data_IF_659403712835
#
_entry.id   IF_659403712835
#
_cell.length_a   1.000
_cell.length_b   1.000
_cell.length_c   1.000
_cell.angle_alpha   90.00
_cell.angle_beta   90.00
_cell.angle_gamma   90.00
#
_symmetry.space_group_name_H-M   'P 1'
#
loop_
_entity.id
_entity.type
_entity.pdbx_description
1 polymer ?
#
# COMPACT_ATOMS: atom_id res chain seq x y z
N UNK A 1 5.80 9.00 -11.91
CA UNK A 1 5.57 10.19 -10.59
C UNK A 1 4.46 11.39 -11.34
N UNK A 2 5.54 12.53 -11.68
CA UNK A 2 4.98 13.55 -12.18
C UNK A 2 3.99 13.58 -13.32
N UNK A 3 3.86 12.53 -14.17
CA UNK A 3 2.87 12.48 -15.03
C UNK A 3 1.63 12.02 -14.82
N UNK A 4 1.80 10.61 -14.07
CA UNK A 4 0.76 9.66 -13.36
C UNK A 4 -0.39 11.34 -12.67
N UNK A 5 0.55 11.86 -11.62
CA UNK A 5 -0.37 12.82 -10.90
C UNK A 5 -0.77 13.73 -11.20
N UNK A 6 -0.46 14.09 -13.09
CA UNK A 6 -1.23 14.88 -13.87
C UNK A 6 -2.23 14.21 -14.23
N UNK A 7 -1.95 13.12 -15.05
CA UNK A 7 -2.75 11.80 -15.84
C UNK A 7 -3.94 11.47 -14.78
N UNK A 8 -4.18 11.17 -13.47
CA UNK A 8 -5.39 10.95 -12.62
C UNK A 8 -5.48 11.80 -11.49
N UNK A 9 -5.64 12.99 -11.74
CA UNK A 9 -5.44 14.34 -10.97
C UNK A 9 -6.64 14.21 -10.84
N UNK A 10 -7.58 14.16 -11.10
CA UNK A 10 -9.26 13.68 -10.40
C UNK A 10 -9.03 12.67 -9.75
N UNK A 11 -8.79 11.59 -9.87
CA UNK A 11 -8.81 9.94 -9.10
C UNK A 11 -8.07 11.02 -7.57
N UNK A 12 -6.72 11.17 -7.61
CA UNK A 12 -6.13 11.40 -6.56
C UNK A 12 -6.38 12.86 -5.92
N UNK A 13 -7.40 13.79 -6.01
CA UNK A 13 -8.03 14.54 -5.48
C UNK A 13 -9.05 13.83 -4.96
N UNK A 14 -9.75 13.10 -4.98
CA UNK A 14 -10.80 12.17 -4.79
C UNK A 14 -10.25 11.51 -3.90
N UNK A 15 -9.25 10.55 -3.83
CA UNK A 15 -8.69 10.17 -2.51
C UNK A 15 -8.05 10.89 -1.90
N UNK A 16 -7.89 11.97 -1.85
CA UNK A 16 -7.69 12.91 -0.51
C UNK A 16 -8.59 13.48 -0.31
N UNK A 17 -9.54 13.79 -0.62
CA UNK A 17 -10.96 14.51 -0.28
C UNK A 17 -11.41 13.10 0.51
N UNK A 18 -11.68 11.99 0.29
CA UNK A 18 -12.09 10.76 0.96
C UNK A 18 -11.40 10.13 2.04
N UNK A 19 -9.95 10.17 1.80
CA UNK A 19 -8.80 9.39 3.08
C UNK A 19 -8.25 10.34 4.21
N UNK A 20 -7.98 11.41 3.25
CA UNK A 20 -7.13 12.34 3.78
C UNK A 20 -5.75 12.41 3.45
N UNK A 21 -5.60 11.23 2.09
CA UNK A 21 -3.90 10.63 1.98
C UNK A 21 -3.53 11.70 0.79
N UNK A 22 -2.58 12.78 0.54
CA UNK A 22 -2.38 13.57 -0.02
C UNK A 22 -1.62 12.07 -1.32
N UNK A 23 -2.26 12.68 -2.72
CA UNK A 23 -1.76 12.72 -4.21
C UNK A 23 -0.28 11.91 -4.26
N UNK A 24 0.69 12.92 -3.72
CA UNK A 24 2.04 12.61 -4.13
C UNK A 24 2.57 11.43 -2.99
N UNK A 25 1.85 11.36 -1.79
CA UNK A 25 2.05 10.15 -0.97
C UNK A 25 1.36 8.40 -1.57
N UNK A 26 0.24 8.86 -2.13
CA UNK A 26 -0.04 7.77 -2.93
C UNK A 26 0.52 7.66 -4.12
N UNK A 27 0.79 8.46 -5.12
CA UNK A 27 2.13 8.01 -5.80
C UNK A 27 3.43 7.36 -5.53
N UNK A 28 4.19 8.07 -4.01
CA UNK A 28 5.06 7.62 -4.03
C UNK A 28 4.81 5.92 -3.68
N UNK A 29 3.76 5.56 -2.87
CA UNK A 29 3.60 3.86 -2.55
C UNK A 29 3.43 3.34 -4.27
N UNK A 30 3.01 3.54 -4.79
CA UNK A 30 2.10 2.74 -6.20
C UNK A 30 3.53 2.44 -6.96
N UNK A 31 4.78 3.83 -6.86
CA UNK A 31 5.99 4.20 -7.47
C UNK A 31 6.45 2.85 -6.61
N UNK A 32 6.92 2.79 -5.64
CA UNK A 32 7.74 1.47 -4.74
C UNK A 32 7.06 0.31 -5.03
N UNK A 33 5.96 0.20 -5.00
CA UNK A 33 5.28 -1.04 -4.96
C UNK A 33 5.67 -2.48 -6.59
N UNK A 34 5.46 -1.21 -8.01
CA UNK A 34 5.81 -1.66 -8.97
C UNK A 34 6.21 -0.70 -10.03
N UNK A 35 6.61 0.28 -9.63
CA UNK A 35 6.90 1.45 -10.84
C UNK A 35 5.17 1.99 -11.79
N UNK A 36 4.35 2.10 -11.06
CA UNK A 36 3.26 2.24 -11.29
C UNK A 36 2.71 1.47 -12.25
N UNK A 37 2.62 -0.05 -11.99
CA UNK A 37 2.15 -1.22 -12.60
C UNK A 37 3.18 -1.72 -14.02
N UNK A 38 4.59 -1.45 -14.01
CA UNK A 38 5.78 -1.73 -14.63
C UNK A 38 5.29 -2.91 -14.70
N UNK A 39 6.09 -3.33 -13.42
CA UNK A 39 6.60 -4.59 -13.12
C UNK A 39 5.34 -5.25 -11.57
N UNK A 40 4.54 -5.89 -12.10
CA UNK A 40 3.67 -6.29 -11.07
C UNK A 40 4.18 -7.94 -10.82
N UNK A 41 5.04 -8.78 -11.59
CA UNK A 41 5.51 -10.08 -11.53
C UNK A 41 4.42 -10.67 -12.02
N UNK A 42 4.62 -11.91 -12.54
CA UNK A 42 4.71 -13.02 -13.19
C UNK A 42 4.49 -14.50 -13.26
N UNK A 43 4.24 -14.51 -11.56
CA UNK A 43 4.28 -15.86 -10.86
C UNK A 43 3.04 -16.44 -10.96
N UNK A 44 2.15 -17.53 -11.13
CA UNK A 44 0.82 -17.89 -10.74
C UNK A 44 0.54 -17.80 -9.07
N UNK A 45 -0.37 -16.52 -9.38
CA UNK A 45 -0.64 -16.45 -8.19
C UNK A 45 -1.43 -17.67 -6.90
N UNK A 46 -2.20 -18.18 -7.60
CA UNK A 46 -2.46 -19.63 -7.09
C UNK A 46 -1.14 -20.77 -6.69
N UNK A 47 -0.33 -20.59 -7.39
CA UNK A 47 0.74 -22.02 -6.95
C UNK A 47 1.80 -21.20 -5.95
N UNK A 48 1.71 -19.77 -6.04
CA UNK A 48 2.51 -18.85 -4.92
C UNK A 48 1.66 -19.92 -3.78
N UNK A 49 0.68 -19.03 -3.82
CA UNK A 49 -0.22 -19.22 -2.41
C UNK A 49 -0.37 -20.87 -1.90
N UNK A 50 -0.66 -21.84 -3.17
CA UNK A 50 -1.23 -23.08 -2.20
C UNK A 50 0.65 -23.54 -2.28
N UNK A 51 1.66 -23.42 -2.54
CA UNK A 51 2.91 -23.97 -2.07
C UNK A 51 3.34 -23.55 -0.76
N UNK A 52 2.81 -21.78 -0.83
CA UNK A 52 3.41 -21.34 1.11
C UNK A 52 2.40 -21.80 1.90
N UNK A 53 0.94 -21.77 1.47
CA UNK A 53 0.26 -22.74 2.85
C UNK A 53 -0.20 -23.68 3.37
N UNK A 54 0.86 -24.60 2.34
CA UNK A 54 1.41 -25.73 2.15
C UNK A 54 2.54 -25.93 3.41
N UNK A 55 3.55 -25.21 2.71
CA UNK A 55 4.95 -24.94 3.99
C UNK A 55 4.46 -24.27 4.99
N UNK A 56 5.48 -25.13 6.21
CA UNK A 56 5.09 -25.22 7.34
C UNK A 56 5.33 -24.32 8.37
N UNK A 57 6.21 -22.90 7.83
CA UNK A 57 6.87 -21.93 8.08
C UNK A 57 6.03 -20.85 8.71
N UNK A 58 5.21 -20.45 8.21
CA UNK A 58 4.08 -19.49 8.38
C UNK A 58 3.01 -19.90 7.71
N UNK A 59 2.30 -21.31 7.60
CA UNK A 59 0.72 -21.29 7.19
C UNK A 59 -0.62 -20.72 8.00
N UNK A 60 -0.36 -20.06 8.93
CA UNK A 60 -1.44 -19.18 9.65
C UNK A 60 -1.22 -18.14 8.89
N UNK A 61 -0.39 -17.40 7.96
CA UNK A 61 -0.38 -16.44 7.20
C UNK A 61 -1.08 -16.48 5.89
N UNK A 62 -0.21 -17.88 5.22
CA UNK A 62 -0.81 -17.95 3.94
C UNK A 62 -2.26 -18.73 3.59
N UNK A 63 -2.89 -19.67 4.78
CA UNK A 63 -3.67 -20.14 4.16
C UNK A 63 -5.37 -19.30 4.43
N UNK A 64 -4.92 -18.22 5.03
CA UNK A 64 -5.92 -17.49 4.85
C UNK A 64 -6.11 -16.62 3.37
N UNK A 65 -4.66 -16.28 3.32
CA UNK A 65 -4.57 -15.70 1.56
C UNK A 65 -5.06 -16.74 0.23
N UNK A 66 -4.99 -18.42 0.25
CA UNK A 66 -5.56 -19.10 -0.26
C UNK A 66 -7.03 -19.04 -0.53
N UNK A 67 -7.60 -18.91 1.26
CA UNK A 67 -8.65 -18.92 0.69
C UNK A 67 -9.39 -17.73 0.34
N UNK A 68 -8.75 -16.36 0.69
CA UNK A 68 -9.21 -14.85 -0.19
C UNK A 68 -9.10 -15.22 -1.58
N UNK A 69 -8.26 -15.64 -1.85
CA UNK A 69 -8.26 -15.88 -3.58
C UNK A 69 -9.00 -16.42 -3.85
N UNK A 70 -9.24 -17.61 -3.26
CA UNK A 70 -10.38 -18.38 -3.93
C UNK A 70 -11.50 -17.58 -4.15
N UNK A 71 -11.98 -17.22 -3.20
CA UNK A 71 -12.87 -15.97 -2.73
C UNK A 71 -13.07 -15.24 -3.74
N UNK A 72 -12.12 -14.16 -4.45
CA UNK A 72 -11.68 -13.22 -5.36
C UNK A 72 -11.83 -14.00 -6.60
N UNK A 73 -11.78 -14.91 -6.72
CA UNK A 73 -12.18 -15.84 -8.60
C UNK A 73 -13.70 -16.15 -8.81
N UNK A 74 -14.10 -16.96 -7.30
CA UNK A 74 -15.45 -16.96 -7.02
C UNK A 74 -16.35 -16.48 -7.44
N UNK A 75 -16.00 -15.07 -6.45
CA UNK A 75 -16.69 -13.53 -7.37
C UNK A 75 -16.35 -12.48 -8.50
N UNK A 76 -15.39 -13.53 -9.11
CA UNK A 76 -15.20 -13.16 -10.81
C UNK A 76 -14.43 -11.42 -10.64
N UNK A 77 -13.40 -11.35 -9.40
CA UNK A 77 -12.71 -9.83 -9.45
C UNK A 77 -11.74 -10.27 -10.25
N UNK A 78 -10.89 -11.52 -9.99
CA UNK A 78 -9.38 -11.79 -10.77
C UNK A 78 -10.13 -13.34 -11.14
N UNK A 79 -9.32 -13.58 -12.50
CA UNK A 79 -9.23 -15.18 -13.10
C UNK A 79 -8.46 -15.87 -12.06
N UNK A 80 -8.60 -17.45 -12.40
CA UNK A 80 -7.82 -18.26 -11.51
C UNK A 80 -6.19 -18.23 -11.94
N UNK A 81 -5.92 -17.56 -13.63
CA UNK A 81 -4.92 -17.57 -14.17
C UNK A 81 -3.86 -16.12 -13.73
N UNK A 82 -4.69 -15.57 -12.82
CA UNK A 82 -3.86 -14.44 -12.64
C UNK A 82 -2.23 -14.18 -11.76
N UNK A 83 -1.76 -13.47 -12.81
CA UNK A 83 -0.34 -13.70 -11.82
C UNK A 83 0.18 -12.14 -11.31
N UNK A 84 1.07 -12.34 -9.85
CA UNK A 84 1.56 -11.57 -8.97
C UNK A 84 2.41 -12.12 -8.77
N UNK A 85 3.42 -11.43 -7.60
CA UNK A 85 4.70 -11.35 -6.94
C UNK A 85 4.39 -13.02 -6.33
N UNK A 86 5.83 -13.72 -6.02
CA UNK A 86 6.52 -14.56 -5.83
C UNK A 86 5.25 -14.95 -4.29
N UNK A 87 4.98 -14.08 -3.31
CA UNK A 87 4.24 -14.16 -2.31
C UNK A 87 2.67 -14.46 -2.75
N UNK A 88 2.33 -14.24 -3.17
CA UNK A 88 0.95 -14.22 -4.11
C UNK A 88 0.12 -13.09 -4.40
N UNK A 89 0.99 -11.66 -3.75
CA UNK A 89 0.38 -10.38 -4.20
C UNK A 89 0.30 -10.37 -5.27
N UNK A 90 -0.68 -9.55 -5.91
CA UNK A 90 -2.18 -9.31 -6.84
C UNK A 90 -1.71 -7.53 -7.05
N UNK A 91 -1.44 -7.32 -8.68
CA UNK A 91 -1.31 -5.94 -9.22
C UNK A 91 -0.43 -5.07 -8.84
N UNK A 92 -0.73 -3.91 -9.45
CA UNK A 92 0.00 -2.49 -8.97
C UNK A 92 0.44 -2.15 -7.58
N UNK A 93 -0.29 -2.89 -6.60
CA UNK A 93 0.11 -2.28 -4.91
C UNK A 93 0.14 -3.40 -4.16
N UNK A 94 1.15 -4.53 -5.01
CA UNK A 94 1.22 -5.58 -4.35
C UNK A 94 0.33 -6.27 -3.41
N UNK A 95 -1.07 -6.24 -3.56
CA UNK A 95 -2.00 -6.22 -2.59
C UNK A 95 -2.26 -8.06 -2.21
N UNK A 96 -1.79 -8.39 -1.00
CA UNK A 96 -2.19 -10.04 -0.96
C UNK A 96 -3.75 -10.10 -1.04
N UNK A 97 -4.07 -11.05 -1.22
CA UNK A 97 -5.92 -11.80 -1.48
C UNK A 97 -6.68 -11.20 -0.28
N UNK A 98 -6.40 -11.26 1.09
CA UNK A 98 -7.23 -10.96 1.97
C UNK A 98 -7.62 -9.13 1.93
N UNK A 99 -6.51 -8.46 1.82
CA UNK A 99 -6.15 -6.83 1.41
C UNK A 99 -6.97 -6.34 0.38
N UNK A 100 -6.61 -7.14 -0.87
CA UNK A 100 -7.71 -6.75 -1.94
C UNK A 100 -8.90 -6.74 -1.60
N UNK A 101 -9.88 -8.10 -1.13
CA UNK A 101 -11.14 -7.87 -0.77
C UNK A 101 -11.71 -6.96 0.30
N UNK A 102 -10.85 -6.67 0.97
CA UNK A 102 -11.22 -5.64 2.78
C UNK A 102 -10.84 -4.09 2.30
N UNK A 103 -9.99 -4.14 1.02
CA UNK A 103 -9.64 -2.46 1.06
C UNK A 103 -9.92 -2.39 -0.60
N UNK A 104 -9.72 -2.81 -1.56
CA UNK A 104 -10.25 -3.34 -2.89
C UNK A 104 -11.55 -2.25 -3.41
N UNK A 105 -10.97 -0.59 -3.92
CA UNK A 105 -11.85 0.31 -4.05
C UNK A 105 -12.04 0.11 -6.11
N UNK A 106 -13.19 0.11 -5.97
CA UNK A 106 -14.00 0.65 -7.65
C UNK A 106 -13.74 2.51 -7.69
N UNK A 107 -12.52 2.27 -8.79
CA UNK A 107 -12.20 4.13 -8.61
C UNK A 107 -12.41 4.56 -9.71
N UNK A 108 -12.69 4.11 -10.47
CA UNK A 108 -13.41 4.32 -12.10
C UNK A 108 -14.51 4.24 -12.31
N UNK A 109 -15.23 3.65 -11.47
CA UNK A 109 -16.81 3.23 -11.62
C UNK A 109 -17.77 2.41 -12.70
N UNK A 110 -16.29 1.62 -13.18
CA UNK A 110 -17.46 0.61 -13.80
C UNK A 110 -18.37 -0.38 -12.91
N UNK A 111 -18.02 -0.47 -11.53
CA UNK A 111 -18.67 -1.79 -11.35
C UNK A 111 -17.64 -3.20 -10.78
N UNK A 112 -16.31 -2.94 -11.01
CA UNK A 112 -15.64 -3.86 -10.71
C UNK A 112 -14.14 -3.11 -10.23
N UNK A 113 -13.43 -4.15 -9.32
CA UNK A 113 -11.66 -3.67 -8.84
C UNK A 113 -10.79 -4.61 -9.20
N UNK A 114 -10.58 -3.81 -10.89
CA UNK A 114 -9.11 -4.19 -11.58
C UNK A 114 -8.02 -3.22 -10.55
N UNK A 115 -6.97 -3.86 -9.52
CA UNK A 115 -6.13 -3.64 -9.17
C UNK A 115 -4.59 -3.98 -10.35
N UNK A 116 -4.88 -4.75 -11.13
CA UNK A 116 -3.77 -5.45 -12.46
C UNK A 116 -3.80 -4.44 -13.36
N UNK A 117 -5.67 -3.81 -13.88
CA UNK A 117 -5.26 -2.89 -14.96
C UNK A 117 -5.64 -1.44 -15.24
N UNK A 118 -6.53 -1.28 -13.75
CA UNK A 118 -6.99 0.13 -13.67
C UNK A 118 -6.29 0.69 -12.47
N UNK A 119 -5.85 1.68 -12.67
CA UNK A 119 -4.96 2.42 -12.30
C UNK A 119 -5.70 3.53 -11.16
N UNK A 120 -7.15 3.97 -11.67
CA UNK A 120 -7.95 4.54 -10.77
C UNK A 120 -8.23 3.64 -9.54
N UNK A 121 -8.48 2.15 -10.02
CA UNK A 121 -8.67 1.33 -8.81
C UNK A 121 -7.63 1.42 -7.66
N UNK A 122 -6.49 1.38 -8.35
CA UNK A 122 -4.78 1.59 -7.69
C UNK A 122 -5.09 1.98 -6.86
N UNK A 123 -5.27 3.81 -7.17
CA UNK A 123 -5.07 4.75 -6.46
C UNK A 123 -5.67 5.26 -5.58
N UNK A 124 -7.21 4.75 -5.03
CA UNK A 124 -8.27 5.15 -4.43
C UNK A 124 -8.03 3.39 -3.32
N UNK A 125 -7.26 2.51 -3.49
CA UNK A 125 -7.40 1.22 -2.91
C UNK A 125 -6.17 1.76 -1.97
N UNK A 126 -4.90 2.41 -2.61
CA UNK A 126 -4.05 2.56 -2.04
C UNK A 126 -4.30 3.63 -0.67
N UNK A 127 -4.97 4.77 -0.89
CA UNK A 127 -5.15 5.73 -0.36
C UNK A 127 -6.58 5.22 0.72
N UNK A 128 -7.42 3.95 0.68
CA UNK A 128 -7.87 3.19 1.94
C UNK A 128 -6.93 2.43 2.57
N UNK A 129 -5.85 1.83 1.57
CA UNK A 129 -5.16 1.10 2.44
C UNK A 129 -3.99 1.69 3.61
N UNK A 130 -3.44 3.16 3.26
CA UNK A 130 -2.75 3.94 3.53
C UNK A 130 -3.39 4.80 4.85
N UNK A 131 -5.07 5.23 4.70
CA UNK A 131 -5.85 5.55 5.88
C UNK A 131 -5.85 4.65 6.95
N UNK A 132 -6.01 3.04 6.42
CA UNK A 132 -6.29 2.35 7.36
C UNK A 132 -5.14 1.71 8.40
N UNK A 133 -3.71 2.43 7.89
CA UNK A 133 -2.91 2.17 8.77
C UNK A 133 -2.62 3.13 9.52
N UNK A 134 -3.60 4.17 10.28
CA UNK A 134 -3.49 4.81 10.82
C UNK A 134 -3.18 6.63 10.38
N UNK A 135 -3.14 6.97 9.33
CA UNK A 135 -2.77 8.27 8.56
C UNK A 135 -3.61 8.61 9.03
N UNK A 136 -2.86 10.10 9.19
CA UNK A 136 -3.13 11.50 10.14
C UNK A 136 -3.68 12.55 8.68
N UNK A 137 -4.28 13.34 8.44
CA UNK A 137 -4.33 14.20 7.41
C UNK A 137 -3.50 15.42 8.47
N UNK A 138 -3.15 16.15 6.86
CA UNK A 138 -2.08 17.28 8.04
C UNK A 138 -1.12 17.53 8.70
N UNK A 139 -1.12 16.18 9.54
CA UNK A 139 0.57 15.65 9.68
C UNK A 139 1.72 15.10 9.09
N UNK A 140 3.29 15.67 9.44
CA UNK A 140 3.92 15.75 8.79
C UNK A 140 4.69 14.13 8.64
N UNK A 141 4.64 13.03 8.10
CA UNK A 141 5.36 11.91 7.82
C UNK A 141 6.16 11.77 8.35
N UNK A 142 7.25 12.81 7.93
CA UNK A 142 8.48 13.05 8.63
C UNK A 142 9.35 14.30 9.04
N UNK A 143 9.84 14.44 9.58
CA UNK A 143 10.57 16.08 9.98
C UNK A 143 12.01 15.79 10.57
N UNK A 144 12.89 16.08 9.46
CA UNK A 144 14.16 16.96 9.74
C UNK A 144 14.43 17.37 11.20
N UNK A 145 15.38 16.79 12.47
CA UNK A 145 15.83 17.24 13.42
C UNK A 145 17.30 17.80 13.37
N UNK A 146 17.59 18.64 13.85
CA UNK A 146 18.98 18.88 14.85
C UNK A 146 18.96 18.41 16.05
N UNK A 147 20.31 17.54 16.03
CA UNK A 147 20.43 16.69 17.08
C UNK A 147 21.82 17.66 17.53
N UNK A 148 21.70 17.99 19.21
CA UNK A 148 22.48 18.51 19.48
C UNK A 148 23.92 17.17 19.92
N UNK A 149 25.13 17.94 19.84
CA UNK A 149 26.32 17.41 19.74
C UNK A 149 26.40 16.74 21.42
N UNK A 150 25.81 16.58 22.12
CA UNK A 150 25.85 15.88 23.79
C UNK A 150 24.68 14.97 23.84
N UNK A 151 23.73 14.60 22.72
CA UNK A 151 23.00 13.97 22.98
C UNK A 151 22.96 12.47 23.13
N UNK A 152 22.76 11.82 24.55
CA UNK A 152 23.02 10.51 25.00
C UNK A 152 22.73 9.37 24.35
N UNK A 153 22.72 9.22 23.72
CA UNK A 153 22.39 7.66 22.33
C UNK A 153 21.94 6.44 23.63
N UNK A 154 21.85 6.50 24.38
CA UNK A 154 21.37 5.26 25.76
C UNK A 154 19.95 4.89 24.80
N UNK A 155 19.98 3.67 25.60
CA UNK A 155 18.55 2.40 25.11
C UNK A 155 17.74 3.15 25.88
N UNK A 156 16.29 3.57 24.85
CA UNK A 156 15.44 4.17 24.85
C UNK A 156 14.69 5.40 25.25
N UNK A 157 14.45 6.48 24.60
CA UNK A 157 14.13 7.68 24.84
C UNK A 157 13.04 7.58 24.20
N UNK A 158 11.80 6.82 24.15
CA UNK A 158 10.85 7.44 23.11
C UNK A 158 10.37 8.88 23.00
N UNK A 159 9.22 8.84 21.82
CA UNK A 159 8.99 10.42 21.94
C UNK A 159 7.96 10.26 23.35
N UNK A 160 8.49 11.28 24.34
CA UNK A 160 7.65 11.51 25.45
C UNK A 160 8.54 11.73 25.98
N UNK A 161 9.69 11.89 26.57
CA UNK A 161 10.73 12.24 27.51
C UNK A 161 11.29 13.23 27.25
N UNK A 162 11.35 14.43 27.62
CA UNK A 162 11.76 15.25 27.61
C UNK A 162 13.72 15.30 27.09
N UNK A 163 14.07 14.70 26.14
CA UNK A 163 15.50 14.84 25.84
C UNK A 163 15.64 16.54 25.67
N UNK A 164 16.62 17.56 25.66
CA UNK A 164 16.78 18.62 25.89
C UNK A 164 16.28 19.24 24.16
N UNK A 165 15.60 20.54 24.59
CA UNK A 165 15.11 20.69 23.04
C UNK A 165 15.11 20.20 22.03
N UNK A 166 14.68 19.13 21.06
CA UNK A 166 14.80 19.09 19.56
C UNK A 166 14.35 20.44 19.03
N UNK A 167 15.26 21.46 18.22
CA UNK A 167 14.89 21.88 17.34
C UNK A 167 14.77 21.44 16.25
N UNK A 168 12.85 21.66 15.74
CA UNK A 168 12.86 21.75 13.91
C UNK A 168 13.83 22.62 13.33
N UNK A 169 14.32 21.96 12.41
CA UNK A 169 15.44 23.14 11.09
C UNK A 169 14.24 23.51 9.98
N UNK A 170 13.95 24.78 10.64
CA UNK A 170 14.00 25.68 9.60
C UNK A 170 15.04 26.13 8.45
N UNK A 171 13.94 25.53 7.39
CA UNK A 171 14.99 25.54 6.11
C UNK A 171 15.39 27.57 5.98
N UNK A 172 16.15 27.55 5.60
CA UNK A 172 16.44 29.06 5.44
C UNK A 172 17.38 29.24 4.14
#
# INVERSE_FOLDING_TARGET
GEANLREYSDTFARAESEFGVPGPVIAAFWALETDFGANQGDVSTLDALASLAYDCRRPEIFRPELIAFLELVDRGTVPVSVTGAWAGEIGQLQMLPSDYLEKGIDGDGDGRVDLKGSAPDAILTAANKISSLGWRAGEPWLQEVRIPSDMPWGPKQGLGQQAGALRVGANG
#
